data_IF_006623916414
#
_entry.id   IF_006623916414
#
_cell.length_a   1.000
_cell.length_b   1.000
_cell.length_c   1.000
_cell.angle_alpha   90.00
_cell.angle_beta   90.00
_cell.angle_gamma   90.00
#
_symmetry.space_group_name_H-M   'P 1'
#
loop_
_entity.id
_entity.type
_entity.pdbx_description
1 polymer ?
#
# COMPACT_ATOMS: atom_id res chain seq x y z
N UNK A 1 -49.24 4.97 -15.38
CA UNK A 1 -48.34 5.58 -15.44
C UNK A 1 -47.78 5.63 -14.08
N UNK A 2 -47.16 4.35 -14.15
CA UNK A 2 -46.23 3.87 -12.89
C UNK A 2 -44.89 4.56 -12.83
N UNK A 3 -44.61 5.07 -11.73
CA UNK A 3 -43.26 6.19 -11.52
C UNK A 3 -42.16 5.29 -11.08
N UNK A 4 -41.31 4.58 -12.06
CA UNK A 4 -40.45 3.61 -12.46
C UNK A 4 -39.11 4.77 -10.52
N UNK A 5 -38.79 4.72 -9.62
CA UNK A 5 -37.66 5.52 -9.20
C UNK A 5 -36.62 4.46 -9.30
N UNK A 6 -36.16 5.87 -10.05
CA UNK A 6 -34.08 5.67 -10.37
C UNK A 6 -33.98 5.31 -9.08
N UNK A 7 -32.91 4.11 -8.91
CA UNK A 7 -31.94 3.81 -8.11
C UNK A 7 -30.65 4.67 -8.30
N UNK A 8 -30.21 5.85 -7.54
CA UNK A 8 -29.08 6.25 -7.21
C UNK A 8 -28.18 5.78 -7.07
N UNK A 9 -27.52 5.51 -8.05
CA UNK A 9 -26.28 4.69 -7.53
C UNK A 9 -25.05 5.37 -7.09
N UNK A 10 -25.12 5.43 -6.08
CA UNK A 10 -23.97 5.68 -4.73
C UNK A 10 -22.91 5.51 -5.24
N UNK A 11 -21.99 6.34 -5.43
CA UNK A 11 -20.55 6.14 -6.32
C UNK A 11 -20.12 5.76 -4.57
N UNK A 12 -19.37 4.45 -4.76
CA UNK A 12 -18.74 3.66 -3.63
C UNK A 12 -17.82 4.98 -3.24
N UNK A 13 -17.66 5.43 -1.90
CA UNK A 13 -16.24 6.42 -1.56
C UNK A 13 -15.34 5.45 -1.15
N UNK A 14 -13.76 5.30 -2.47
CA UNK A 14 -13.16 4.36 -2.25
C UNK A 14 -12.95 4.42 -0.51
N UNK A 15 -12.92 3.80 0.73
CA UNK A 15 -12.48 3.50 1.60
C UNK A 15 -10.55 3.43 1.60
N UNK A 16 -9.78 4.84 2.44
CA UNK A 16 -9.06 5.20 2.94
C UNK A 16 -8.29 3.52 2.52
N UNK A 17 -7.30 2.91 1.18
CA UNK A 17 -6.42 1.96 1.82
C UNK A 17 -6.13 1.14 3.48
N UNK A 18 -6.37 0.32 4.05
CA UNK A 18 -5.72 0.07 5.26
C UNK A 18 -4.37 -0.47 5.04
N UNK A 19 -3.46 -0.50 6.05
CA UNK A 19 -1.77 -1.10 6.16
C UNK A 19 -1.88 -2.60 5.60
N UNK A 20 -2.88 -3.42 5.71
CA UNK A 20 -2.65 -4.53 5.05
C UNK A 20 -3.19 -4.44 3.57
N UNK A 21 -4.13 -3.54 2.98
CA UNK A 21 -4.26 -3.56 1.76
C UNK A 21 -3.38 -3.03 0.91
N UNK A 22 -2.80 -2.17 1.78
CA UNK A 22 -0.91 -1.77 1.51
C UNK A 22 -0.10 -3.03 0.87
N UNK A 23 -0.02 -3.84 1.99
CA UNK A 23 0.64 -4.91 2.08
C UNK A 23 0.55 -6.51 1.17
N UNK A 24 -1.25 -6.11 1.04
CA UNK A 24 -1.12 -7.21 -0.43
C UNK A 24 -1.34 -6.86 -1.47
N UNK A 25 -0.87 -5.52 -1.63
CA UNK A 25 -0.25 -4.53 -3.20
C UNK A 25 0.84 -4.63 -3.20
N UNK A 26 1.58 -4.46 -2.21
CA UNK A 26 3.20 -4.87 -2.22
C UNK A 26 3.55 -6.29 -2.83
N UNK A 27 2.69 -7.32 -2.22
CA UNK A 27 3.15 -8.53 -2.50
C UNK A 27 2.84 -8.92 -3.85
N UNK A 28 1.54 -8.65 -4.41
CA UNK A 28 1.67 -8.32 -5.53
C UNK A 28 2.28 -8.08 -6.47
N UNK A 29 3.26 -6.72 -6.39
CA UNK A 29 3.70 -5.86 -7.11
C UNK A 29 5.48 -6.31 -6.88
N UNK A 30 5.77 -7.27 -5.82
CA UNK A 30 6.93 -8.40 -5.74
C UNK A 30 6.97 -9.44 -6.29
N UNK A 31 5.72 -10.03 -6.24
CA UNK A 31 5.83 -11.16 -6.94
C UNK A 31 5.77 -10.90 -8.32
N UNK A 32 7.14 -11.14 -9.03
CA UNK A 32 7.46 -10.99 -10.14
C UNK A 32 7.84 -12.32 -10.92
N UNK A 33 7.97 -12.56 -12.37
CA UNK A 33 8.39 -13.83 -12.70
C UNK A 33 10.40 -14.18 -12.40
N UNK A 34 10.01 -15.13 -11.85
CA UNK A 34 11.77 -15.21 -11.03
C UNK A 34 11.64 -15.28 -9.71
N UNK A 35 10.42 -14.64 -8.86
CA UNK A 35 10.91 -14.42 -7.44
C UNK A 35 9.56 -15.18 -6.49
N UNK A 36 9.53 -15.92 -6.61
CA UNK A 36 8.16 -16.78 -5.55
C UNK A 36 8.61 -15.86 -3.98
N UNK A 37 8.32 -14.81 -4.16
CA UNK A 37 7.89 -14.40 -2.45
C UNK A 37 6.75 -14.35 -2.11
N UNK A 38 6.86 -15.07 -1.00
CA UNK A 38 5.04 -15.88 -0.68
C UNK A 38 4.39 -13.95 -0.09
N UNK A 39 3.29 -14.26 -0.13
CA UNK A 39 2.71 -12.86 0.51
C UNK A 39 2.68 -12.59 2.03
N UNK A 40 3.27 -14.01 2.72
CA UNK A 40 3.04 -13.75 4.46
C UNK A 40 4.15 -13.87 4.63
N UNK A 41 5.61 -13.62 3.80
CA UNK A 41 7.10 -13.16 3.94
C UNK A 41 6.96 -11.96 3.56
N UNK A 42 6.51 -11.34 2.75
CA UNK A 42 6.19 -9.65 1.89
C UNK A 42 5.64 -8.74 3.41
N UNK A 43 4.56 -9.65 4.14
CA UNK A 43 4.43 -8.90 5.28
C UNK A 43 4.98 -8.45 6.69
N UNK A 44 5.60 -9.87 6.36
CA UNK A 44 6.86 -10.00 8.02
C UNK A 44 7.90 -8.78 7.57
N UNK A 45 8.52 -8.81 5.69
CA UNK A 45 9.39 -7.61 5.64
C UNK A 45 8.99 -6.19 6.08
N UNK A 46 8.06 -6.09 5.55
CA UNK A 46 7.06 -4.32 6.01
C UNK A 46 6.86 -4.33 7.64
N UNK A 47 6.56 -5.39 7.93
CA UNK A 47 6.54 -5.49 9.74
C UNK A 47 8.26 -4.84 9.86
N UNK A 48 8.73 -5.97 10.04
CA UNK A 48 10.21 -5.11 10.18
C UNK A 48 10.69 -4.30 10.11
N UNK A 49 10.52 -3.69 8.66
CA UNK A 49 10.72 -2.08 8.07
C UNK A 49 10.10 -1.63 8.85
N UNK A 50 9.04 -0.86 9.48
CA UNK A 50 8.27 -0.47 10.75
C UNK A 50 9.10 -0.53 11.95
N UNK A 51 9.37 -1.71 11.98
CA UNK A 51 9.82 -2.04 13.89
C UNK A 51 11.42 -1.40 13.75
N UNK A 52 12.22 -1.07 12.48
CA UNK A 52 13.51 -0.51 12.24
C UNK A 52 13.39 0.84 12.43
N UNK A 53 11.83 1.82 11.51
CA UNK A 53 11.62 2.97 11.57
C UNK A 53 11.26 3.39 12.42
N UNK A 54 10.94 2.50 13.88
CA UNK A 54 10.37 2.76 14.70
C UNK A 54 11.57 3.10 15.94
N UNK A 55 12.85 2.57 15.57
CA UNK A 55 14.06 3.24 16.67
C UNK A 55 14.29 4.32 16.48
N UNK A 56 14.05 5.19 15.34
CA UNK A 56 14.28 6.75 14.72
C UNK A 56 12.87 7.43 15.48
N UNK A 57 13.54 8.72 15.46
CA UNK A 57 12.36 9.79 15.88
C UNK A 57 11.31 9.92 14.26
N UNK A 58 9.82 10.20 14.67
CA UNK A 58 9.04 10.21 14.20
C UNK A 58 9.71 11.36 12.54
N UNK A 59 10.00 12.31 13.20
CA UNK A 59 10.52 13.42 11.74
C UNK A 59 11.27 12.71 10.76
N UNK A 60 12.69 12.10 11.40
CA UNK A 60 13.29 11.09 10.52
C UNK A 60 13.34 9.95 9.86
N UNK A 61 12.44 9.00 10.52
CA UNK A 61 11.56 8.08 9.80
C UNK A 61 10.75 8.30 8.71
N UNK A 62 9.89 9.73 9.01
CA UNK A 62 8.96 10.04 7.57
C UNK A 62 9.70 10.73 6.46
N UNK A 63 11.09 11.21 6.95
CA UNK A 63 12.14 11.84 6.22
C UNK A 63 12.62 10.49 5.46
N UNK A 64 12.87 9.31 5.80
CA UNK A 64 13.20 7.99 5.21
C UNK A 64 12.26 7.48 4.42
N UNK A 65 10.93 7.43 4.40
CA UNK A 65 9.90 7.40 3.72
C UNK A 65 9.54 8.52 2.82
N UNK A 66 10.23 9.27 2.68
CA UNK A 66 10.11 10.54 2.05
C UNK A 66 10.99 9.91 1.07
N UNK A 67 12.45 10.24 1.35
CA UNK A 67 13.56 10.00 0.51
C UNK A 67 12.94 8.74 -0.83
N UNK A 68 12.43 7.25 0.49
CA UNK A 68 12.12 6.32 -0.55
C UNK A 68 10.90 6.13 -1.41
N UNK A 69 10.07 7.10 -1.55
CA UNK A 69 9.23 7.25 -2.36
C UNK A 69 9.71 8.41 -3.18
N UNK A 70 10.70 9.18 -3.09
CA UNK A 70 11.17 9.71 -4.18
C UNK A 70 12.28 8.89 -5.35
N UNK A 71 13.01 7.90 -4.50
CA UNK A 71 13.51 7.14 -5.47
C UNK A 71 12.92 5.75 -6.11
N UNK A 72 11.47 5.57 -5.37
CA UNK A 72 10.84 4.75 -6.34
C UNK A 72 9.96 5.84 -7.42
N UNK A 73 10.00 6.80 -7.43
CA UNK A 73 9.44 7.95 -8.52
C UNK A 73 10.09 7.92 -10.16
N UNK A 74 11.87 7.48 -9.79
CA UNK A 74 12.81 7.27 -10.04
C UNK A 74 12.69 6.11 -11.17
N UNK A 75 12.10 4.89 -10.69
CA UNK A 75 11.87 3.54 -11.33
C UNK A 75 10.82 3.88 -12.38
N UNK A 76 9.67 4.61 -12.14
CA UNK A 76 8.69 4.34 -13.05
C UNK A 76 8.91 5.11 -14.40
N UNK A 77 9.84 6.22 -14.65
CA UNK A 77 10.38 6.78 -15.95
C UNK A 77 10.93 6.02 -15.94
#
# INVERSE_FOLDING_TARGET
MAKKKAAKKTAATKKAPTLNDIYNEVARKADTDGLEINVAETKRVLACFFDVLEDYKPAEAFDIVAKGLKRAGTRRR
#
